data_IF_763694430813
#
_entry.id   IF_763694430813
#
_cell.length_a   1.000
_cell.length_b   1.000
_cell.length_c   1.000
_cell.angle_alpha   90.00
_cell.angle_beta   90.00
_cell.angle_gamma   90.00
#
_symmetry.space_group_name_H-M   'P 1'
#
loop_
_entity.id
_entity.type
_entity.pdbx_description
1 polymer ?
#
# COMPACT_ATOMS: atom_id res chain seq x y z
N UNK A 1 0.81 -28.03 17.11
CA UNK A 1 2.49 -27.27 16.93
C UNK A 1 2.23 -27.16 15.25
N UNK A 2 2.43 -25.76 14.64
CA UNK A 2 2.64 -25.77 13.38
C UNK A 2 4.84 -25.81 13.40
N UNK A 3 5.28 -26.55 12.70
CA UNK A 3 6.10 -26.63 12.38
C UNK A 3 6.96 -25.33 11.52
N UNK A 4 7.64 -24.91 12.41
CA UNK A 4 8.63 -23.56 11.68
C UNK A 4 9.10 -24.03 10.26
N UNK A 5 8.42 -23.42 9.09
CA UNK A 5 8.89 -23.40 7.96
C UNK A 5 10.28 -22.76 7.78
N UNK A 6 11.30 -22.07 8.76
CA UNK A 6 11.95 -20.94 8.64
C UNK A 6 13.20 -22.25 9.15
N UNK A 7 14.31 -22.14 7.99
CA UNK A 7 15.46 -22.77 8.54
C UNK A 7 16.86 -21.72 8.69
N UNK A 8 18.04 -22.16 8.33
CA UNK A 8 19.46 -21.46 8.88
C UNK A 8 19.68 -20.99 7.61
N UNK A 9 19.11 -22.15 6.51
CA UNK A 9 19.27 -21.86 5.01
C UNK A 9 18.48 -20.56 4.14
N UNK A 10 17.29 -20.97 5.19
CA UNK A 10 15.86 -19.96 4.89
C UNK A 10 15.33 -19.20 5.21
N UNK A 11 16.13 -18.18 6.27
CA UNK A 11 15.73 -17.77 7.58
C UNK A 11 14.28 -16.61 7.25
N UNK A 12 14.29 -16.25 5.85
CA UNK A 12 13.15 -15.57 5.16
C UNK A 12 12.08 -15.83 4.70
N UNK A 13 11.80 -17.57 4.77
CA UNK A 13 10.92 -18.49 4.13
C UNK A 13 9.25 -17.85 4.56
N UNK A 14 8.51 -17.77 3.71
CA UNK A 14 7.29 -17.11 4.02
C UNK A 14 5.92 -18.44 3.47
N UNK A 15 5.40 -18.37 4.66
CA UNK A 15 3.92 -19.38 4.02
C UNK A 15 2.96 -18.86 3.29
N UNK A 16 2.13 -19.29 2.42
CA UNK A 16 0.84 -18.90 2.06
C UNK A 16 0.07 -18.16 2.67
N UNK A 17 0.11 -18.63 3.78
CA UNK A 17 -0.84 -17.55 4.98
C UNK A 17 -0.12 -16.27 5.60
N UNK A 18 1.05 -16.40 5.30
CA UNK A 18 1.90 -14.99 5.75
C UNK A 18 1.37 -14.20 4.29
N UNK A 19 1.80 -14.51 2.87
CA UNK A 19 1.65 -13.85 2.02
C UNK A 19 0.37 -13.21 2.00
N UNK A 20 -1.16 -13.87 1.96
CA UNK A 20 -2.17 -13.57 1.85
C UNK A 20 -2.38 -12.56 3.18
N UNK A 21 -2.15 -12.66 4.17
CA UNK A 21 -2.10 -11.62 5.37
C UNK A 21 -1.07 -10.13 4.84
N UNK A 22 -0.62 -10.16 4.35
CA UNK A 22 0.74 -9.13 3.98
C UNK A 22 0.35 -8.82 3.05
N UNK A 23 -0.73 -9.17 1.80
CA UNK A 23 -1.43 -8.62 0.94
C UNK A 23 -2.69 -7.98 1.53
N UNK A 24 -3.07 -8.25 2.52
CA UNK A 24 -4.22 -7.73 3.08
C UNK A 24 -4.29 -6.74 3.62
N UNK A 25 -2.53 -6.48 4.53
CA UNK A 25 -2.05 -5.47 5.41
C UNK A 25 -1.52 -4.24 4.20
N UNK A 26 -1.13 -4.76 3.28
CA UNK A 26 -0.93 -3.75 2.50
C UNK A 26 -2.21 -3.16 1.83
N UNK A 27 -3.50 -3.81 1.58
CA UNK A 27 -4.51 -3.64 1.26
C UNK A 27 -5.03 -2.51 2.09
N UNK A 28 -4.99 -2.59 3.11
CA UNK A 28 -5.58 -2.16 4.35
C UNK A 28 -5.12 -0.61 4.58
N UNK A 29 -3.50 -1.03 4.26
CA UNK A 29 -2.92 0.42 4.22
C UNK A 29 -2.68 1.54 3.30
N UNK A 30 -3.27 1.12 2.06
CA UNK A 30 -3.57 1.65 1.26
C UNK A 30 -5.03 2.20 1.30
N UNK A 31 -5.61 1.31 1.39
CA UNK A 31 -7.24 2.49 1.71
C UNK A 31 -7.07 3.38 2.31
N UNK A 32 -6.51 3.01 4.03
CA UNK A 32 -6.64 4.03 4.90
C UNK A 32 -5.46 5.05 4.48
N UNK A 33 -4.31 5.24 4.11
CA UNK A 33 -3.62 6.30 3.19
C UNK A 33 -3.72 7.24 2.29
N UNK A 34 -4.74 6.37 1.67
CA UNK A 34 -5.92 7.30 0.35
C UNK A 34 -6.97 7.74 1.23
N UNK A 35 -7.37 7.33 1.71
CA UNK A 35 -8.84 8.12 2.96
C UNK A 35 -7.73 9.24 3.54
N UNK A 36 -6.82 9.05 4.07
CA UNK A 36 -6.14 10.36 4.95
C UNK A 36 -6.04 11.52 4.11
N UNK A 37 -5.61 10.94 2.41
CA UNK A 37 -4.73 11.96 1.63
C UNK A 37 -6.11 12.82 1.14
N UNK A 38 -7.15 11.73 0.63
CA UNK A 38 -8.27 12.63 0.47
C UNK A 38 -9.25 13.59 1.68
N UNK A 39 -8.81 13.08 3.19
CA UNK A 39 -9.11 14.02 4.03
C UNK A 39 -8.57 15.24 4.16
N UNK A 40 -7.40 14.86 3.64
CA UNK A 40 -6.25 16.17 3.79
C UNK A 40 -6.35 17.04 2.66
N UNK A 41 -6.66 16.76 1.63
CA UNK A 41 -6.84 17.32 0.26
C UNK A 41 -8.02 18.19 0.21
N UNK A 42 -9.40 17.35 1.17
CA UNK A 42 -10.61 18.36 1.92
C UNK A 42 -10.34 19.36 2.57
N UNK A 43 -9.85 19.14 3.50
CA UNK A 43 -9.76 19.48 4.97
C UNK A 43 -8.86 21.17 4.66
N UNK A 44 -7.91 20.93 4.15
CA UNK A 44 -6.91 21.97 3.54
C UNK A 44 -7.53 23.46 3.07
N UNK A 45 -7.93 23.43 1.67
CA UNK A 45 -8.83 24.39 1.25
C UNK A 45 -9.80 25.39 1.76
N UNK A 46 -10.58 24.33 3.03
CA UNK A 46 -11.58 25.01 4.09
C UNK A 46 -10.93 25.66 5.29
N UNK A 47 -9.78 25.09 5.85
CA UNK A 47 -8.85 25.28 6.22
C UNK A 47 -8.35 26.88 6.26
N UNK A 48 -8.03 27.33 4.79
CA UNK A 48 -7.32 27.98 4.38
C UNK A 48 -8.53 29.63 3.81
N UNK A 49 -9.51 29.26 3.50
CA UNK A 49 -10.96 29.70 2.95
C UNK A 49 -11.11 30.69 4.09
N UNK A 50 -11.31 32.35 3.19
CA UNK A 50 -11.98 32.90 4.32
C UNK A 50 -13.27 32.81 4.83
N UNK A 51 -13.95 31.87 4.44
CA UNK A 51 -15.53 31.23 4.97
C UNK A 51 -15.84 30.05 5.10
N UNK A 52 -14.83 29.34 5.63
CA UNK A 52 -14.55 27.88 5.97
C UNK A 52 -16.25 27.63 6.42
N UNK A 53 -17.44 28.33 7.36
CA UNK A 53 -18.70 27.32 7.69
C UNK A 53 -19.21 27.43 6.53
N UNK A 54 -19.42 28.61 5.83
CA UNK A 54 -20.07 28.11 4.47
C UNK A 54 -19.74 27.39 3.74
N UNK A 55 -18.46 27.06 3.04
CA UNK A 55 -17.75 26.05 1.95
C UNK A 55 -17.81 24.31 2.71
N UNK A 56 -17.73 24.26 4.71
CA UNK A 56 -18.22 23.17 4.91
C UNK A 56 -20.04 22.54 4.88
N UNK A 57 -20.54 23.85 4.74
CA UNK A 57 -22.32 23.28 4.95
C UNK A 57 -22.77 23.01 3.30
N UNK A 58 -21.93 24.09 2.23
CA UNK A 58 -22.08 23.31 0.74
C UNK A 58 -21.04 22.48 0.50
N UNK A 59 -20.40 21.75 1.09
CA UNK A 59 -19.42 20.79 0.23
C UNK A 59 -19.48 19.43 1.22
N UNK A 60 -20.14 19.76 2.66
CA UNK A 60 -20.56 18.22 3.16
C UNK A 60 -21.03 17.02 2.39
N UNK A 61 -22.34 16.83 1.66
CA UNK A 61 -23.12 16.54 0.82
C UNK A 61 -22.16 15.85 -0.42
N UNK A 62 -21.71 16.27 -1.22
CA UNK A 62 -19.98 16.35 -1.92
C UNK A 62 -19.17 15.18 -1.52
N UNK A 63 -18.91 15.81 -0.09
CA UNK A 63 -17.58 14.81 1.17
C UNK A 63 -18.30 13.20 1.06
N UNK A 64 -19.15 13.18 1.30
CA UNK A 64 -19.71 11.75 1.87
C UNK A 64 -19.75 10.97 0.48
N UNK A 65 -20.37 11.41 -0.66
CA UNK A 65 -20.23 11.18 -1.71
C UNK A 65 -18.82 10.42 -2.28
N UNK A 66 -17.88 11.63 -2.53
CA UNK A 66 -17.11 11.18 -2.90
C UNK A 66 -16.00 10.53 -2.14
N UNK A 67 -16.02 10.14 -0.35
CA UNK A 67 -15.26 9.30 -0.17
C UNK A 67 -15.91 7.99 -0.07
N UNK A 68 -17.73 7.80 -0.08
CA UNK A 68 -18.03 6.77 -0.26
C UNK A 68 -17.81 6.13 -1.79
N UNK A 69 -17.45 6.69 -2.63
CA UNK A 69 -17.50 6.25 -3.84
C UNK A 69 -15.64 5.65 -4.16
N UNK A 70 -15.03 6.38 -3.02
CA UNK A 70 -13.24 6.24 -3.10
C UNK A 70 -13.40 4.56 -2.51
N UNK A 71 -13.58 4.69 -1.79
CA UNK A 71 -13.96 3.27 -0.57
C UNK A 71 -14.28 2.57 -1.52
N UNK A 72 -15.80 2.56 -2.50
CA UNK A 72 -16.53 1.24 -2.82
C UNK A 72 -15.79 0.94 -4.10
N UNK A 73 -15.68 1.56 -4.95
CA UNK A 73 -14.77 2.20 -6.11
C UNK A 73 -12.98 2.03 -5.90
N UNK A 74 -12.33 2.46 -5.24
CA UNK A 74 -11.11 2.52 -5.19
C UNK A 74 -10.53 1.21 -4.55
N UNK A 75 -11.28 1.12 -3.24
CA UNK A 75 -11.24 0.21 -2.36
C UNK A 75 -11.11 -1.67 -3.02
N UNK A 76 -12.23 -1.17 -3.81
CA UNK A 76 -12.60 -2.37 -4.56
C UNK A 76 -11.75 -2.77 -5.84
N UNK A 77 -11.46 -1.62 -6.04
CA UNK A 77 -10.63 -1.92 -7.87
C UNK A 77 -9.06 -2.28 -7.29
N UNK A 78 -8.86 -1.83 -6.35
CA UNK A 78 -7.31 -1.79 -5.41
C UNK A 78 -7.73 -3.47 -4.46
N UNK A 79 -8.47 -3.96 -4.27
CA UNK A 79 -8.77 -5.19 -3.77
C UNK A 79 -8.48 -6.09 -5.20
N UNK A 80 -8.72 -6.18 -5.94
CA UNK A 80 -8.21 -6.97 -7.48
C UNK A 80 -6.95 -6.99 -7.78
N UNK A 81 -6.49 -5.93 -7.83
CA UNK A 81 -4.99 -5.33 -8.38
C UNK A 81 -3.89 -6.11 -6.86
N UNK A 82 -4.49 -6.44 -5.80
CA UNK A 82 -4.09 -7.12 -4.63
C UNK A 82 -3.69 -8.45 -4.84
N UNK A 83 -5.13 -8.82 -5.17
CA UNK A 83 -5.08 -10.63 -6.01
C UNK A 83 -4.68 -10.92 -6.90
N UNK A 84 -4.28 -10.13 -8.26
CA UNK A 84 -3.48 -9.98 -9.35
C UNK A 84 -2.50 -10.26 -9.13
N UNK A 85 -1.87 -9.25 -7.88
CA UNK A 85 -0.63 -9.38 -7.71
C UNK A 85 0.17 -10.09 -6.62
N UNK A 86 -0.54 -11.18 -6.23
CA UNK A 86 -0.08 -12.05 -4.82
C UNK A 86 0.78 -12.87 -5.48
N UNK A 87 0.25 -13.64 -6.89
CA UNK A 87 1.40 -14.34 -7.60
C UNK A 87 2.32 -13.71 -7.94
N UNK A 88 2.93 -13.02 -7.81
CA UNK A 88 4.22 -12.35 -8.05
C UNK A 88 4.83 -11.99 -7.26
N UNK A 89 4.04 -11.57 -5.84
CA UNK A 89 4.48 -11.28 -4.82
C UNK A 89 4.76 -12.57 -3.89
N UNK A 90 4.54 -14.00 -4.67
CA UNK A 90 4.69 -14.97 -3.93
C UNK A 90 6.04 -15.51 -4.23
N UNK A 91 6.34 -15.15 -5.80
CA UNK A 91 7.64 -15.68 -6.46
C UNK A 91 8.42 -14.64 -5.81
N UNK A 92 8.66 -13.05 -5.51
CA UNK A 92 9.03 -12.41 -5.25
C UNK A 92 9.60 -12.88 -3.52
N UNK A 93 8.65 -13.09 -2.56
CA UNK A 93 8.84 -14.02 -1.58
C UNK A 93 10.02 -15.33 -1.97
N UNK A 94 9.59 -16.44 -2.45
CA UNK A 94 10.24 -17.52 -2.96
C UNK A 94 11.70 -17.01 -2.90
N UNK A 95 12.28 -15.77 -4.28
CA UNK A 95 13.50 -15.87 -4.32
C UNK A 95 13.70 -14.69 -3.62
N UNK A 96 13.72 -13.69 -2.37
CA UNK A 96 13.63 -13.53 -1.22
C UNK A 96 13.90 -14.17 0.09
N UNK A 97 13.68 -15.86 0.24
CA UNK A 97 13.80 -16.09 1.13
C UNK A 97 14.93 -16.62 1.98
N UNK A 98 16.50 -16.45 1.01
CA UNK A 98 17.82 -16.78 1.43
C UNK A 98 18.31 -15.03 1.79
N UNK A 99 17.69 -14.44 1.70
CA UNK A 99 18.19 -12.92 2.02
C UNK A 99 17.83 -12.60 3.59
N UNK A 100 18.51 -12.09 4.20
CA UNK A 100 18.49 -11.59 5.55
C UNK A 100 18.51 -9.92 5.64
N UNK A 101 19.07 -9.79 4.83
CA UNK A 101 18.97 -7.99 4.75
C UNK A 101 17.76 -6.98 4.54
N UNK A 102 16.98 -7.11 5.78
CA UNK A 102 15.44 -5.58 6.15
C UNK A 102 16.10 -4.83 4.81
N UNK A 103 16.69 -4.13 4.59
CA UNK A 103 16.63 -3.48 3.47
C UNK A 103 16.48 -3.26 2.14
N UNK A 104 17.36 -4.85 1.75
CA UNK A 104 16.71 -5.49 0.29
C UNK A 104 15.02 -5.78 0.08
N UNK A 105 14.28 -6.13 1.03
CA UNK A 105 13.07 -6.39 1.20
C UNK A 105 12.59 -5.62 1.06
N UNK A 106 12.38 -4.35 1.70
CA UNK A 106 12.25 -2.99 1.43
C UNK A 106 12.02 -2.34 -0.02
N UNK A 107 13.34 -2.38 -0.04
CA UNK A 107 13.49 -1.91 -1.68
C UNK A 107 13.03 -2.89 -2.45
N UNK A 108 12.60 -3.70 -2.62
CA UNK A 108 11.71 -4.38 -3.49
C UNK A 108 11.00 -4.44 -4.00
N UNK A 109 10.08 -4.28 -2.34
CA UNK A 109 8.41 -4.06 -2.15
C UNK A 109 8.37 -2.62 -2.08
N UNK A 110 9.09 -2.04 -1.94
CA UNK A 110 9.08 -0.41 -2.72
C UNK A 110 8.11 -0.09 -3.89
N UNK A 111 9.63 -0.80 -4.67
CA UNK A 111 10.16 -0.74 -6.19
C UNK A 111 8.51 -1.67 -6.83
N UNK A 112 8.02 -2.58 -6.40
CA UNK A 112 6.96 -3.21 -6.74
C UNK A 112 5.64 -2.53 -6.57
N UNK A 113 5.06 -1.52 -5.38
CA UNK A 113 4.08 -0.87 -5.08
C UNK A 113 4.71 0.63 -5.90
N UNK A 114 5.67 1.26 -6.02
CA UNK A 114 5.49 2.30 -6.92
C UNK A 114 5.66 2.02 -7.94
N UNK A 115 6.35 0.91 -9.08
CA UNK A 115 5.30 0.89 -10.21
C UNK A 115 3.99 0.70 -10.41
N UNK A 116 3.25 -0.14 -9.19
CA UNK A 116 1.82 -0.20 -9.74
C UNK A 116 1.30 0.85 -9.32
N UNK A 117 1.69 1.84 -8.76
CA UNK A 117 1.37 3.54 -8.52
C UNK A 117 1.38 4.07 -10.03
N UNK A 118 2.66 4.06 -10.11
CA UNK A 118 2.73 4.41 -11.66
C UNK A 118 1.78 4.27 -12.61
N UNK A 119 1.88 2.94 -12.88
CA UNK A 119 0.47 2.18 -13.45
C UNK A 119 -0.57 3.18 -14.18
N UNK A 120 -1.48 2.89 -12.22
CA UNK A 120 -2.30 3.55 -11.47
C UNK A 120 -2.32 4.46 -12.32
N UNK A 121 -1.42 5.80 -12.37
CA UNK A 121 -1.42 7.18 -12.46
C UNK A 121 -1.66 7.30 -14.11
N UNK A 122 -0.87 6.24 -14.69
CA UNK A 122 -1.16 6.39 -16.26
C UNK A 122 -2.53 5.39 -16.77
N UNK A 123 -2.73 4.86 -16.23
CA UNK A 123 -4.31 3.90 -16.55
C UNK A 123 -5.44 5.31 -16.22
N UNK A 124 -5.30 6.15 -15.40
CA UNK A 124 -6.32 6.90 -14.76
C UNK A 124 -5.86 8.66 -15.29
N UNK A 125 -4.74 8.68 -16.08
CA UNK A 125 -4.36 9.58 -17.29
C UNK A 125 -5.17 9.32 -18.18
N UNK A 126 -5.16 8.24 -18.99
CA UNK A 126 -5.14 7.65 -20.09
C UNK A 126 -6.92 7.57 -20.27
N UNK A 127 -7.69 7.78 -19.15
CA UNK A 127 -8.89 7.07 -19.00
C UNK A 127 -9.64 8.77 -19.42
N UNK A 128 -9.05 9.77 -17.95
CA UNK A 128 -9.41 11.06 -17.97
C UNK A 128 -9.51 11.61 -19.22
N UNK A 129 -8.58 11.68 -19.72
CA UNK A 129 -7.62 12.93 -20.85
C UNK A 129 -8.16 11.93 -22.60
N UNK A 130 -8.58 10.87 -22.91
CA UNK A 130 -8.20 9.97 -23.95
C UNK A 130 -6.76 10.16 -24.92
N UNK A 131 -6.10 10.95 -24.24
CA UNK A 131 -4.99 11.64 -25.10
C UNK A 131 -3.64 11.25 -24.60
N UNK A 132 -3.34 10.23 -23.76
CA UNK A 132 -2.51 10.45 -23.10
C UNK A 132 -0.97 11.41 -22.43
N UNK A 133 -1.72 12.58 -22.83
CA UNK A 133 -0.75 13.46 -22.58
C UNK A 133 -0.55 14.06 -20.44
N UNK A 134 0.40 13.34 -20.04
CA UNK A 134 0.83 13.24 -18.95
C UNK A 134 0.00 13.90 -17.83
N UNK A 135 -0.91 13.58 -16.84
CA UNK A 135 -1.25 14.57 -15.29
C UNK A 135 -0.17 14.55 -14.96
N UNK A 136 0.95 14.28 -15.46
CA UNK A 136 2.21 14.42 -14.31
C UNK A 136 3.04 15.62 -14.92
N UNK A 137 2.37 16.31 -15.17
CA UNK A 137 3.35 18.16 -15.82
C UNK A 137 2.30 18.82 -14.93
N UNK A 138 0.82 18.58 -14.67
CA UNK A 138 -0.11 20.08 -13.64
C UNK A 138 0.51 19.96 -12.55
N UNK A 139 0.50 20.83 -11.81
CA UNK A 139 0.67 21.31 -10.44
C UNK A 139 0.26 20.92 -9.45
N UNK A 140 -0.82 19.37 -9.41
CA UNK A 140 -1.11 18.56 -8.44
C UNK A 140 -0.12 17.56 -8.00
N UNK A 141 -0.10 17.62 -7.02
CA UNK A 141 0.81 16.74 -6.32
C UNK A 141 0.25 15.66 -6.03
N UNK A 142 -0.88 15.27 -6.60
CA UNK A 142 -2.22 14.11 -6.31
C UNK A 142 -0.90 12.56 -6.97
N UNK A 143 -0.60 12.72 -8.47
CA UNK A 143 0.29 11.55 -9.08
C UNK A 143 1.56 10.95 -8.09
N UNK A 144 2.38 11.82 -7.38
CA UNK A 144 3.31 11.72 -7.01
C UNK A 144 2.89 10.84 -5.24
N UNK A 145 2.07 11.27 -5.10
CA UNK A 145 1.06 11.09 -3.54
C UNK A 145 0.69 9.40 -3.94
N UNK A 146 0.19 9.26 -4.73
CA UNK A 146 -0.58 8.18 -5.25
C UNK A 146 0.86 7.08 -5.26
N UNK A 147 1.94 7.45 -6.15
CA UNK A 147 3.02 6.23 -6.14
C UNK A 147 4.14 5.98 -4.99
N UNK A 148 3.93 7.58 -3.95
CA UNK A 148 4.05 7.22 -2.33
C UNK A 148 3.43 6.43 -1.80
N UNK A 149 1.90 6.40 -1.43
CA UNK A 149 0.85 5.68 -0.95
C UNK A 149 1.40 3.96 -1.28
N UNK A 150 1.39 3.71 -2.71
CA UNK A 150 1.31 2.62 -3.20
C UNK A 150 2.77 1.75 -2.86
N UNK A 151 4.06 2.53 -2.91
CA UNK A 151 5.14 2.27 -2.65
C UNK A 151 5.44 1.71 -1.02
N UNK A 152 4.50 2.44 -0.13
CA UNK A 152 4.76 2.49 1.18
C UNK A 152 3.87 1.15 1.70
N UNK A 153 2.56 1.06 1.06
CA UNK A 153 1.54 -0.06 1.30
C UNK A 153 1.82 -1.53 1.70
N UNK A 154 3.22 -1.78 0.28
CA UNK A 154 3.36 -3.25 0.17
C UNK A 154 4.52 -3.50 1.30
N UNK A 155 5.09 -2.29 1.44
CA UNK A 155 6.71 -2.78 3.11
C UNK A 155 5.68 -2.41 4.29
N UNK A 156 4.53 -2.21 4.36
CA UNK A 156 3.71 -2.04 5.89
C UNK A 156 3.17 -3.29 5.76
N UNK A 157 2.61 -4.07 4.65
CA UNK A 157 1.62 -5.22 4.72
C UNK A 157 3.08 -6.72 4.82
N UNK A 158 4.38 -6.15 4.17
CA UNK A 158 5.56 -7.64 3.99
C UNK A 158 6.17 -7.21 6.05
N UNK A 159 6.15 -6.21 6.21
CA UNK A 159 6.71 -6.24 8.07
C UNK A 159 6.08 -6.40 9.18
N UNK A 160 4.28 -6.53 8.89
CA UNK A 160 3.35 -6.50 9.70
C UNK A 160 3.38 -8.24 9.23
N UNK A 161 3.15 -8.51 7.97
CA UNK A 161 3.36 -10.17 8.12
C UNK A 161 4.51 -10.77 9.05
N UNK A 162 6.12 -10.24 8.58
CA UNK A 162 7.18 -10.50 9.38
C UNK A 162 7.46 -10.64 10.60
N UNK A 163 6.40 -9.69 11.37
CA UNK A 163 7.09 -9.69 12.85
C UNK A 163 6.11 -10.58 13.72
N UNK A 164 5.82 -11.32 12.79
CA UNK A 164 5.45 -12.42 14.01
C UNK A 164 6.70 -13.59 13.88
N UNK A 165 7.42 -13.67 12.60
CA UNK A 165 8.65 -14.46 12.46
C UNK A 165 9.64 -13.91 13.32
N UNK A 166 10.10 -12.69 13.48
CA UNK A 166 10.94 -12.21 14.45
C UNK A 166 10.51 -12.43 15.61
N UNK A 167 9.74 -12.31 16.29
CA UNK A 167 9.25 -12.45 17.54
C UNK A 167 9.76 -14.08 17.80
N UNK A 168 9.40 -14.70 17.02
CA UNK A 168 9.48 -16.33 17.46
C UNK A 168 11.28 -16.41 16.95
N UNK A 169 12.01 -15.87 16.81
CA UNK A 169 13.31 -16.37 15.93
C UNK A 169 14.48 -15.22 17.80
N UNK A 170 13.62 -14.09 18.34
CA UNK A 170 14.23 -13.57 19.34
C UNK A 170 14.39 -14.52 20.62
N UNK A 171 12.96 -15.04 21.01
CA UNK A 171 12.60 -16.08 22.06
C UNK A 171 13.28 -16.83 21.50
N UNK A 172 13.82 -17.61 20.39
CA UNK A 172 15.02 -18.84 20.62
C UNK A 172 16.35 -18.50 20.62
N UNK A 173 16.49 -16.99 20.47
CA UNK A 173 17.86 -17.03 21.06
C UNK A 173 18.35 -16.49 22.68
N UNK A 174 16.99 -16.17 22.88
CA UNK A 174 17.10 -15.80 24.59
C UNK A 174 16.74 -17.47 25.02
N UNK A 175 16.58 -18.44 25.10
CA UNK A 175 16.70 -20.06 25.35
C UNK A 175 18.18 -20.35 25.23
N UNK A 176 18.91 -20.00 24.45
CA UNK A 176 20.42 -20.54 24.24
C UNK A 176 21.25 -19.68 25.12
N UNK A 177 21.08 -18.78 25.96
CA UNK A 177 21.96 -18.35 27.01
C UNK A 177 21.65 -18.91 28.53
#
# INVERSE_FOLDING_TARGET
>A
MKTSIRTDAEPMAFTADETWAGGFWSWLTFVGLMLVALLVSLAVPIATSPTPGALLAESFGWWVLILGFALVLGGGISLIVMFCCLPIVALIARALRRVDRIPVHIAVYALLGASIGVVAVLVATLVRDGTGRAYIVEESPVPFLTVVICAVSPVVGWWRASRAARRERASRASSTV
#
